data_IF_252160795946
#
_entry.id   IF_252160795946
#
_cell.length_a   1.000
_cell.length_b   1.000
_cell.length_c   1.000
_cell.angle_alpha   90.00
_cell.angle_beta   90.00
_cell.angle_gamma   90.00
#
_symmetry.space_group_name_H-M   'P 1'
#
loop_
_entity.id
_entity.type
_entity.pdbx_description
1 polymer ?
#
# COMPACT_ATOMS: atom_id res chain seq x y z
N UNK A 1 24.23 -7.36 2.24
CA UNK A 1 23.07 -6.99 3.16
C UNK A 1 22.09 -5.87 2.75
N UNK A 2 21.20 -6.24 1.86
CA UNK A 2 20.15 -5.31 1.15
C UNK A 2 19.21 -5.20 2.47
N UNK A 3 18.88 -3.88 3.30
CA UNK A 3 18.12 -3.40 3.54
C UNK A 3 16.81 -2.95 3.09
N UNK A 4 16.27 -3.74 3.53
CA UNK A 4 14.73 -3.98 3.18
C UNK A 4 13.66 -2.76 3.50
N UNK A 5 14.18 -1.43 3.13
CA UNK A 5 13.64 -0.21 3.59
C UNK A 5 12.59 -0.23 2.58
N UNK A 6 11.32 -0.32 3.43
CA UNK A 6 9.93 0.03 2.83
C UNK A 6 9.91 1.70 3.29
N UNK A 7 9.41 2.61 2.68
CA UNK A 7 9.72 3.96 3.22
C UNK A 7 7.78 4.35 2.55
N UNK A 8 7.11 4.73 3.56
CA UNK A 8 5.74 5.48 3.40
C UNK A 8 6.17 6.74 3.31
N UNK A 9 5.45 7.79 1.96
CA UNK A 9 5.21 9.47 2.79
C UNK A 9 3.57 9.38 2.26
N UNK A 10 2.79 10.51 2.61
CA UNK A 10 2.20 10.63 1.93
C UNK A 10 2.03 12.35 1.21
N UNK A 11 1.42 12.70 0.79
CA UNK A 11 1.67 14.29 0.23
C UNK A 11 -0.16 14.83 -0.36
N UNK A 12 -0.22 16.00 0.13
CA UNK A 12 -1.56 16.56 0.28
C UNK A 12 -1.47 17.49 -0.91
N UNK A 13 -2.56 17.46 -1.59
CA UNK A 13 -2.42 18.32 -2.99
C UNK A 13 -3.83 19.39 -2.88
N UNK A 14 -3.56 20.55 -2.64
CA UNK A 14 -4.53 21.25 -2.29
C UNK A 14 -5.64 21.30 -3.77
N UNK A 15 -7.10 21.91 -3.39
CA UNK A 15 -7.83 22.17 -4.70
C UNK A 15 -7.15 23.09 -5.26
N UNK A 16 -7.18 22.65 -6.61
CA UNK A 16 -7.21 24.21 -7.40
C UNK A 16 -8.41 25.42 -7.69
N UNK A 17 -9.23 24.52 -7.08
CA UNK A 17 -10.66 25.63 -7.55
C UNK A 17 -12.10 24.65 -6.24
N UNK A 18 -12.82 25.63 -6.06
CA UNK A 18 -13.62 25.56 -4.86
C UNK A 18 -14.66 24.19 -5.77
N UNK A 19 -15.03 23.75 -6.86
CA UNK A 19 -15.39 22.60 -7.31
C UNK A 19 -14.78 21.40 -7.92
N UNK A 20 -13.77 21.17 -7.14
CA UNK A 20 -12.76 20.05 -7.28
C UNK A 20 -12.55 20.10 -5.50
N UNK A 21 -12.19 18.75 -5.14
CA UNK A 21 -12.25 18.07 -3.58
C UNK A 21 -10.51 18.21 -3.75
N UNK A 22 -9.75 18.15 -3.00
CA UNK A 22 -8.47 17.91 -2.33
C UNK A 22 -7.60 16.82 -2.84
N UNK A 23 -6.82 16.35 -2.94
CA UNK A 23 -6.05 15.00 -3.26
C UNK A 23 -4.59 14.57 -2.35
N UNK A 24 -4.71 12.99 -2.02
CA UNK A 24 -4.22 12.34 -1.27
C UNK A 24 -3.47 11.23 -1.88
N UNK A 25 -2.01 11.63 -1.75
CA UNK A 25 -1.07 11.05 -2.95
C UNK A 25 -0.06 10.30 -1.72
N UNK A 26 -0.53 8.51 -1.34
CA UNK A 26 0.10 8.19 -1.01
C UNK A 26 1.42 7.23 -1.54
N UNK A 27 2.73 7.35 -1.22
CA UNK A 27 3.97 6.62 -2.26
C UNK A 27 4.55 5.74 -1.15
N UNK A 28 4.61 4.40 -1.73
CA UNK A 28 5.46 3.12 -0.77
C UNK A 28 6.70 3.41 -1.89
N UNK A 29 7.64 3.39 -1.14
CA UNK A 29 9.18 3.36 -1.71
C UNK A 29 9.02 1.70 -1.55
N UNK A 30 9.33 0.87 -2.53
CA UNK A 30 10.19 -0.30 -2.19
C UNK A 30 11.85 -0.31 -3.00
N UNK A 31 12.43 -1.27 -3.25
CA UNK A 31 13.80 -1.04 -3.58
C UNK A 31 13.80 -0.95 -4.89
N UNK A 32 13.56 -1.43 -5.97
CA UNK A 32 13.18 -1.18 -7.36
C UNK A 32 11.67 -0.86 -7.79
N UNK A 33 10.91 -0.29 -6.93
CA UNK A 33 9.00 -0.54 -7.50
C UNK A 33 8.98 1.00 -6.21
N UNK A 34 7.87 1.30 -7.20
CA UNK A 34 6.73 2.19 -6.55
C UNK A 34 5.66 1.86 -6.39
N UNK A 35 4.54 1.87 -5.36
CA UNK A 35 3.22 1.51 -5.22
C UNK A 35 2.56 3.34 -5.20
N UNK A 36 1.79 3.80 -5.94
CA UNK A 36 0.80 4.68 -5.79
C UNK A 36 -0.12 4.70 -5.45
N UNK A 37 -0.87 5.44 -4.17
CA UNK A 37 -2.86 5.15 -3.78
C UNK A 37 -2.69 6.97 -4.33
N UNK A 38 -3.65 6.91 -4.79
CA UNK A 38 -4.12 8.65 -4.92
C UNK A 38 -5.85 8.34 -5.18
N UNK A 39 -6.22 9.41 -4.45
CA UNK A 39 -7.58 9.52 -3.72
C UNK A 39 -8.06 11.08 -3.59
N UNK A 40 -8.99 11.53 -3.48
CA UNK A 40 -9.67 12.55 -3.45
C UNK A 40 -9.86 12.61 -1.30
N UNK A 41 -10.15 14.06 -1.11
CA UNK A 41 -10.15 13.59 0.60
C UNK A 41 -10.50 15.07 0.87
N UNK A 42 -11.56 14.95 2.07
CA UNK A 42 -12.16 16.10 2.44
C UNK A 42 -11.11 16.49 3.87
N UNK A 43 -10.24 15.96 4.06
CA UNK A 43 -9.08 16.34 5.01
C UNK A 43 -8.11 17.15 4.86
N UNK A 44 -8.13 17.83 6.25
CA UNK A 44 -7.02 18.99 5.89
C UNK A 44 -5.25 18.40 5.77
N UNK A 45 -4.44 19.23 5.34
CA UNK A 45 -3.25 18.80 4.99
C UNK A 45 -2.49 18.16 6.27
N UNK A 46 -2.96 18.68 7.27
CA UNK A 46 -1.95 18.11 8.90
C UNK A 46 -2.14 16.40 8.92
N UNK A 47 -3.81 15.97 8.21
CA UNK A 47 -4.23 15.27 8.47
C UNK A 47 -4.22 13.76 7.90
N UNK A 48 -3.96 14.43 6.61
CA UNK A 48 -3.41 13.89 4.91
C UNK A 48 -3.43 12.25 5.26
N UNK A 49 -2.41 12.13 6.09
CA UNK A 49 -1.96 10.49 6.19
C UNK A 49 -2.70 9.44 6.77
N UNK A 50 -4.01 10.31 6.68
CA UNK A 50 -5.40 9.31 7.21
C UNK A 50 -6.39 9.25 6.15
N UNK A 51 -6.31 10.25 4.95
CA UNK A 51 -7.10 10.18 3.85
C UNK A 51 -7.16 8.76 3.26
N UNK A 52 -6.04 7.79 2.96
CA UNK A 52 -5.68 6.56 2.48
C UNK A 52 -7.18 5.48 3.49
N UNK A 53 -7.13 5.79 4.77
CA UNK A 53 -7.83 5.45 5.43
C UNK A 53 -9.87 5.99 5.43
N UNK A 54 -9.43 6.40 4.84
CA UNK A 54 -11.04 6.94 4.34
C UNK A 54 -11.55 6.39 2.99
N UNK A 55 -10.81 6.02 2.05
CA UNK A 55 -11.38 6.19 0.79
C UNK A 55 -11.66 4.43 0.07
N UNK A 56 -13.05 4.44 -0.16
CA UNK A 56 -13.43 3.04 -0.17
C UNK A 56 -13.03 2.65 -1.85
N UNK A 57 -11.98 2.93 -2.28
CA UNK A 57 -11.61 2.05 -3.60
C UNK A 57 -10.17 1.09 -3.56
N UNK A 58 -10.14 0.59 -2.22
CA UNK A 58 -9.57 -0.89 -1.75
C UNK A 58 -9.32 -0.87 0.04
N UNK A 59 -9.90 -1.34 0.07
CA UNK A 59 -10.08 -1.49 1.85
C UNK A 59 -8.71 -2.10 2.51
N UNK A 60 -8.15 -2.96 1.60
CA UNK A 60 -6.97 -3.32 2.31
C UNK A 60 -6.38 -4.16 0.94
N UNK A 61 -4.85 -3.60 0.57
CA UNK A 61 -3.59 -4.21 0.25
C UNK A 61 -2.45 -4.56 0.96
N UNK A 62 -2.14 -5.70 -0.06
CA UNK A 62 -0.69 -6.00 0.81
C UNK A 62 0.43 -6.56 -0.52
N UNK A 63 1.42 -6.72 -0.28
CA UNK A 63 2.34 -7.26 -0.77
C UNK A 63 2.95 -8.78 -0.91
N UNK A 64 3.06 -9.49 -1.31
CA UNK A 64 4.18 -10.55 -0.98
C UNK A 64 5.18 -10.79 -1.84
N UNK A 65 6.27 -11.50 -1.70
CA UNK A 65 7.60 -11.72 -3.23
C UNK A 65 7.32 -13.20 -2.61
N UNK A 66 7.31 -14.24 -3.61
CA UNK A 66 7.82 -15.44 -3.20
C UNK A 66 9.32 -15.52 -2.58
N UNK A 67 9.47 -16.42 -1.77
CA UNK A 67 10.55 -17.05 -1.32
C UNK A 67 11.60 -17.70 -2.19
N UNK A 68 13.25 -16.74 -2.38
CA UNK A 68 14.10 -17.24 -3.10
C UNK A 68 14.82 -18.90 -2.79
N UNK A 69 14.40 -19.35 -1.58
CA UNK A 69 14.61 -20.23 -1.78
C UNK A 69 13.37 -21.81 -1.48
N UNK A 70 13.80 -23.14 -1.87
CA UNK A 70 12.39 -23.74 -2.19
C UNK A 70 12.08 -24.12 -0.61
N UNK A 71 10.54 -24.11 -0.50
CA UNK A 71 10.18 -24.56 1.26
C UNK A 71 10.23 -23.34 1.88
N UNK A 72 10.94 -22.29 1.58
CA UNK A 72 10.66 -21.48 2.72
C UNK A 72 9.21 -20.17 2.63
N UNK A 73 8.80 -20.12 3.32
CA UNK A 73 7.49 -18.93 3.62
C UNK A 73 7.96 -17.64 3.05
N UNK A 74 6.62 -17.42 2.15
CA UNK A 74 6.52 -15.87 1.26
C UNK A 74 6.76 -14.67 2.28
N UNK A 75 7.86 -13.92 1.74
CA UNK A 75 7.70 -12.85 2.98
C UNK A 75 6.57 -11.96 2.46
N UNK A 76 5.48 -11.57 3.14
CA UNK A 76 4.31 -10.64 2.82
C UNK A 76 4.64 -9.31 3.67
N UNK A 77 4.17 -8.06 3.05
CA UNK A 77 3.81 -6.81 4.02
C UNK A 77 2.37 -6.57 3.58
N UNK A 78 1.53 -5.57 4.75
CA UNK A 78 0.59 -5.11 4.24
C UNK A 78 0.61 -3.63 4.09
N UNK A 79 0.55 -2.78 3.47
CA UNK A 79 0.79 -1.89 2.58
C UNK A 79 -0.56 -0.79 3.06
N UNK A 80 -1.70 -1.48 2.91
CA UNK A 80 -2.49 -0.41 3.82
C UNK A 80 -4.08 -2.05 4.41
N UNK A 81 -4.39 -1.16 5.51
CA UNK A 81 -5.06 -2.55 6.01
C UNK A 81 -6.25 -1.75 7.07
N UNK A 82 -7.43 -2.27 6.48
CA UNK A 82 -8.51 -2.07 7.20
C UNK A 82 -8.52 -2.57 8.72
N UNK A 83 -8.99 -2.09 10.02
CA UNK A 83 -8.01 -2.48 11.76
C UNK A 83 -8.73 -3.92 11.57
N UNK A 84 -10.05 -4.53 11.05
CA UNK A 84 -10.26 -5.40 10.91
C UNK A 84 -10.12 -6.45 9.66
N UNK A 85 -9.34 -6.52 9.02
CA UNK A 85 -9.39 -7.62 7.82
C UNK A 85 -7.72 -7.96 7.35
N UNK A 86 -7.57 -9.13 7.71
CA UNK A 86 -6.45 -10.06 7.38
C UNK A 86 -6.13 -10.31 6.18
N UNK A 87 -7.41 -10.50 5.55
CA UNK A 87 -7.35 -11.28 3.89
C UNK A 87 -6.56 -11.16 2.78
N UNK A 88 -6.23 -9.54 2.77
CA UNK A 88 -5.31 -9.39 1.18
C UNK A 88 -3.91 -9.69 1.93
N UNK A 89 -2.76 -9.86 3.37
CA UNK A 89 -1.84 -10.28 3.56
C UNK A 89 -1.71 -11.43 3.03
N UNK A 90 -2.54 -12.67 4.08
CA UNK A 90 -2.88 -14.09 4.14
C UNK A 90 -2.86 -14.15 1.95
N UNK A 91 -3.74 -13.57 1.39
CA UNK A 91 -3.77 -14.12 0.04
C UNK A 91 -3.18 -13.88 -0.85
N UNK A 92 -2.30 -12.75 -1.09
CA UNK A 92 -0.79 -12.21 -1.46
C UNK A 92 0.04 -13.26 -1.27
N UNK A 93 0.48 -13.47 0.29
CA UNK A 93 1.35 -14.42 0.81
C UNK A 93 1.28 -15.95 -0.20
N UNK A 94 -0.02 -16.10 0.17
CA UNK A 94 -0.76 -17.82 -0.74
C UNK A 94 -0.63 -17.68 -2.29
N UNK A 95 -0.84 -16.36 -3.01
CA UNK A 95 0.01 -16.16 -4.53
C UNK A 95 1.59 -16.18 -4.60
N UNK A 96 2.34 -15.54 -4.00
CA UNK A 96 3.57 -15.50 -4.07
C UNK A 96 4.34 -17.04 -3.84
N UNK A 97 3.74 -17.78 -3.00
CA UNK A 97 4.30 -19.07 -3.06
C UNK A 97 3.81 -19.96 -4.45
N UNK A 98 2.66 -19.64 -5.46
CA UNK A 98 2.16 -20.13 -6.23
C UNK A 98 2.96 -19.94 -7.42
N UNK A 99 3.81 -18.87 -7.30
CA UNK A 99 4.59 -18.21 -8.54
C UNK A 99 5.55 -18.88 -8.91
N UNK A 100 6.39 -19.75 -7.97
CA UNK A 100 7.74 -20.34 -7.71
C UNK A 100 7.43 -22.07 -7.98
N UNK A 101 6.24 -22.39 -8.79
CA UNK A 101 6.02 -24.08 -9.22
C UNK A 101 6.05 -23.89 -10.85
N UNK A 102 6.76 -23.09 -11.29
CA UNK A 102 7.80 -23.53 -12.44
C UNK A 102 9.22 -23.52 -13.25
#
# INVERSE_FOLDING_TARGET
MATKSIRVQTRYFPPSDSAIPALALQVTHLVDSYMLWIGTTEMEAENVDKAPLAGALGRDWACAMPAIHPGAQPSGTSLFCAPNSDVALAMAQRLGDSLLVH
#
